data_IF_360487651156
#
_entry.id   IF_360487651156
#
_cell.length_a   1.000
_cell.length_b   1.000
_cell.length_c   1.000
_cell.angle_alpha   90.00
_cell.angle_beta   90.00
_cell.angle_gamma   90.00
#
_symmetry.space_group_name_H-M   'P 1'
#
loop_
_entity.id
_entity.type
_entity.pdbx_description
1 polymer ?
#
# COMPACT_ATOMS: atom_id res chain seq x y z
N UNK A 1 20.18 -18.26 8.87
CA UNK A 1 19.58 -17.64 9.28
C UNK A 1 18.07 -17.58 9.18
N UNK A 2 17.27 -17.88 9.80
CA UNK A 2 16.06 -17.92 10.28
C UNK A 2 15.21 -16.26 10.60
N UNK A 3 15.19 -15.04 9.73
CA UNK A 3 14.85 -14.25 10.44
C UNK A 3 13.51 -14.25 10.81
N UNK A 4 13.08 -13.04 11.49
CA UNK A 4 11.56 -13.57 12.25
C UNK A 4 10.39 -13.56 11.02
N UNK A 5 9.92 -14.73 10.41
CA UNK A 5 9.35 -14.93 9.13
C UNK A 5 7.67 -14.27 9.28
N UNK A 6 7.41 -13.51 7.95
CA UNK A 6 6.74 -12.78 7.75
C UNK A 6 5.41 -13.64 7.52
N UNK A 7 5.72 -15.04 7.51
CA UNK A 7 4.93 -16.02 7.49
C UNK A 7 3.67 -15.73 8.25
N UNK A 8 3.38 -15.72 9.18
CA UNK A 8 2.64 -15.15 10.46
C UNK A 8 1.28 -13.91 9.58
N UNK A 9 2.06 -12.66 8.95
CA UNK A 9 1.57 -12.30 8.34
C UNK A 9 0.70 -12.95 7.54
N UNK A 10 1.52 -13.15 6.41
CA UNK A 10 0.86 -14.19 5.47
C UNK A 10 -0.19 -14.81 5.52
N UNK A 11 -0.23 -15.77 6.57
CA UNK A 11 -1.48 -16.75 6.56
C UNK A 11 -2.18 -15.99 7.36
N UNK A 12 -2.31 -14.90 8.20
CA UNK A 12 -3.58 -14.52 8.67
C UNK A 12 -4.56 -13.86 7.81
N UNK A 13 -3.71 -13.33 6.38
CA UNK A 13 -4.58 -12.89 5.47
C UNK A 13 -6.02 -12.98 5.32
N UNK A 14 -5.79 -14.96 4.89
CA UNK A 14 -6.62 -15.84 4.86
C UNK A 14 -7.67 -15.88 6.32
N UNK A 15 -7.46 -15.53 7.05
CA UNK A 15 -8.56 -14.97 8.22
C UNK A 15 -9.55 -14.17 8.50
N UNK A 16 -8.97 -12.94 7.59
CA UNK A 16 -9.67 -11.64 7.87
C UNK A 16 -10.84 -11.94 7.32
N UNK A 17 -12.02 -11.39 7.73
CA UNK A 17 -13.28 -11.03 6.95
C UNK A 17 -13.87 -10.30 5.49
N UNK A 18 -13.15 -10.67 4.88
CA UNK A 18 -13.11 -9.99 3.48
C UNK A 18 -13.77 -10.27 2.51
N UNK A 19 -13.68 -10.23 0.62
CA UNK A 19 -13.67 -10.72 0.06
C UNK A 19 -12.68 -11.64 -0.45
N UNK A 20 -12.82 -12.67 -1.28
CA UNK A 20 -11.28 -13.54 -1.68
C UNK A 20 -10.79 -12.52 -2.58
N UNK A 21 -11.19 -11.62 -3.33
CA UNK A 21 -9.98 -11.18 -3.84
C UNK A 21 -9.16 -10.21 -3.00
N UNK A 22 -9.62 -9.65 -2.07
CA UNK A 22 -9.02 -8.78 -0.97
C UNK A 22 -8.17 -9.51 -0.49
N UNK A 23 -8.18 -10.69 0.18
CA UNK A 23 -7.34 -11.60 0.60
C UNK A 23 -6.06 -11.96 -0.16
N UNK A 24 -6.24 -12.30 -1.63
CA UNK A 24 -5.39 -12.14 -2.30
C UNK A 24 -4.61 -10.78 -2.68
N UNK A 25 -4.87 -9.60 -2.55
CA UNK A 25 -4.34 -8.49 -2.24
C UNK A 25 -3.42 -8.29 -1.09
N UNK A 26 -3.97 -8.68 -0.40
CA UNK A 26 -3.61 -7.98 0.96
C UNK A 26 -1.87 -9.42 1.49
N UNK A 27 -2.68 -10.66 0.67
CA UNK A 27 -0.87 -11.65 0.72
C UNK A 27 0.07 -11.46 -0.21
N UNK A 28 -0.69 -10.19 -1.57
CA UNK A 28 0.40 -10.04 -2.59
C UNK A 28 1.09 -8.95 -2.03
N UNK A 29 0.52 -8.03 -1.01
CA UNK A 29 1.07 -6.98 -0.47
C UNK A 29 2.41 -7.41 0.69
N UNK A 30 2.15 -8.26 1.07
CA UNK A 30 3.11 -8.91 2.40
C UNK A 30 3.97 -9.82 1.25
N UNK A 31 3.95 -10.44 0.20
CA UNK A 31 5.41 -11.20 -0.49
C UNK A 31 5.81 -9.81 -1.57
N UNK A 32 5.22 -8.88 -1.79
CA UNK A 32 5.90 -7.60 -2.50
C UNK A 32 5.86 -8.00 -4.07
N UNK A 33 4.81 -8.80 -4.21
CA UNK A 33 4.42 -9.20 -5.46
C UNK A 33 2.95 -8.19 -6.59
N UNK A 34 2.98 -7.15 -5.42
CA UNK A 34 2.25 -6.01 -5.64
C UNK A 34 2.86 -4.69 -6.76
N UNK A 35 2.23 -4.31 -7.92
CA UNK A 35 2.86 -3.56 -8.70
C UNK A 35 3.35 -1.57 -8.17
N UNK A 36 4.43 -1.83 -7.64
CA UNK A 36 4.82 -0.68 -6.79
C UNK A 36 6.64 -0.72 -7.58
N UNK A 37 6.86 0.73 -7.79
CA UNK A 37 8.04 0.59 -8.76
C UNK A 37 9.34 0.51 -8.10
N UNK A 38 9.36 0.27 -7.00
CA UNK A 38 10.66 -0.43 -6.57
C UNK A 38 10.49 -1.93 -6.73
N UNK A 39 9.02 -2.77 -6.71
CA UNK A 39 9.10 -4.06 -6.99
C UNK A 39 9.13 -4.33 -8.47
N UNK A 40 8.57 -3.39 -9.14
CA UNK A 40 8.46 -3.69 -10.41
C UNK A 40 10.22 -3.88 -11.24
N UNK A 41 11.23 -2.47 -10.25
CA UNK A 41 12.49 -2.43 -10.49
C UNK A 41 13.48 -3.31 -10.50
N UNK A 42 13.10 -4.33 -9.10
CA UNK A 42 13.60 -5.70 -8.75
C UNK A 42 13.06 -7.08 -9.26
N UNK A 43 12.08 -6.67 -10.33
CA UNK A 43 12.35 -7.79 -10.99
C UNK A 43 12.38 -7.56 -12.72
N UNK A 44 13.38 -6.34 -13.20
CA UNK A 44 13.97 -5.76 -13.99
C UNK A 44 12.95 -5.44 -14.96
N UNK A 45 11.81 -5.14 -14.72
CA UNK A 45 10.62 -4.09 -15.26
C UNK A 45 11.59 -2.53 -15.21
N UNK A 46 12.05 -2.35 -15.90
CA UNK A 46 12.44 -0.48 -16.45
C UNK A 46 11.48 -0.06 -17.34
N UNK A 47 10.71 1.02 -16.95
CA UNK A 47 10.18 2.44 -17.18
C UNK A 47 9.34 3.26 -16.09
N UNK A 48 9.50 4.44 -17.38
CA UNK A 48 8.62 5.63 -16.18
C UNK A 48 6.94 5.45 -15.92
N UNK A 49 6.88 4.14 -16.21
CA UNK A 49 5.31 3.78 -16.02
C UNK A 49 4.63 4.13 -14.49
N UNK A 50 5.59 4.31 -13.69
CA UNK A 50 5.20 4.83 -12.19
C UNK A 50 5.41 5.92 -11.67
N UNK A 51 5.16 7.33 -11.76
CA UNK A 51 5.91 8.22 -11.20
C UNK A 51 4.77 7.99 -9.92
N UNK A 52 5.98 8.23 -8.78
CA UNK A 52 5.48 8.20 -7.67
C UNK A 52 4.35 9.23 -7.41
N UNK A 53 3.00 8.56 -7.04
CA UNK A 53 1.67 9.68 -6.95
C UNK A 53 1.85 10.76 -5.86
N UNK A 54 2.93 11.13 -5.33
CA UNK A 54 3.54 12.11 -3.95
C UNK A 54 4.74 12.80 -4.55
N UNK A 55 5.48 12.49 -6.23
CA UNK A 55 6.25 12.88 -6.53
C UNK A 55 7.95 12.65 -5.41
N UNK A 56 7.71 11.37 -4.55
CA UNK A 56 8.75 10.90 -4.09
C UNK A 56 9.93 10.33 -4.83
N UNK A 57 10.85 10.78 -4.64
CA UNK A 57 11.61 9.88 -5.84
C UNK A 57 11.87 8.22 -5.58
N UNK A 58 12.09 7.11 -4.60
CA UNK A 58 11.29 6.35 -4.86
C UNK A 58 9.74 5.64 -4.38
N UNK A 59 9.29 5.13 -5.28
CA UNK A 59 8.07 4.41 -4.59
C UNK A 59 8.37 3.29 -4.08
N UNK A 60 7.73 3.11 -2.85
CA UNK A 60 7.80 1.58 -2.04
C UNK A 60 6.39 1.26 -1.35
N UNK A 61 5.93 0.58 -0.83
CA UNK A 61 4.94 -0.19 -0.36
C UNK A 61 4.33 0.45 0.65
N UNK A 62 5.45 0.72 1.70
CA UNK A 62 5.00 1.39 2.87
C UNK A 62 4.93 3.38 2.38
N UNK A 63 5.78 3.68 1.46
CA UNK A 63 5.31 5.08 1.17
C UNK A 63 4.22 4.87 0.31
N UNK A 64 3.56 3.99 -0.75
CA UNK A 64 2.41 4.18 -1.15
C UNK A 64 1.13 4.22 0.12
N UNK A 65 1.21 3.26 0.70
CA UNK A 65 -0.16 3.13 1.83
C UNK A 65 0.22 3.50 2.91
N UNK A 66 0.88 4.16 3.40
CA UNK A 66 1.20 4.52 4.60
C UNK A 66 2.26 6.48 5.10
N UNK A 67 2.96 6.62 3.82
CA UNK A 67 3.51 7.66 4.18
C UNK A 67 3.07 9.11 2.78
N UNK A 68 2.52 8.42 1.73
CA UNK A 68 1.77 9.44 0.82
C UNK A 68 0.93 10.17 1.79
N UNK A 69 0.98 11.88 1.29
CA UNK A 69 -0.09 12.42 2.24
C UNK A 69 -1.54 11.86 1.73
N UNK A 70 -1.26 11.52 0.53
CA UNK A 70 -3.24 11.20 0.46
C UNK A 70 -3.55 9.71 1.34
N UNK A 71 -2.88 9.09 1.70
CA UNK A 71 -2.93 7.78 2.34
C UNK A 71 -3.16 8.34 3.82
N UNK A 72 -2.20 9.02 4.05
CA UNK A 72 -2.50 9.68 5.61
C UNK A 72 -3.30 10.08 5.92
N UNK A 73 -4.06 11.19 4.99
CA UNK A 73 -5.61 11.48 5.26
C UNK A 73 -6.44 10.65 5.18
N UNK A 74 -6.45 9.41 4.80
CA UNK A 74 -7.24 8.51 4.65
C UNK A 74 -7.22 7.68 5.96
N UNK A 75 -5.97 7.52 6.74
CA UNK A 75 -5.91 7.12 7.72
C UNK A 75 -6.30 8.11 8.96
N UNK A 76 -6.32 9.22 9.09
CA UNK A 76 -6.65 9.98 10.08
C UNK A 76 -7.81 10.32 9.71
N UNK A 77 -8.76 9.86 9.11
CA UNK A 77 -10.01 10.50 8.86
C UNK A 77 -11.25 8.67 9.13
N UNK A 78 -10.10 7.77 9.07
CA UNK A 78 -10.59 6.59 9.57
C UNK A 78 -10.63 6.02 11.12
N UNK A 79 -11.31 4.80 11.56
CA UNK A 79 -11.68 4.54 12.94
C UNK A 79 -10.65 4.10 13.71
N UNK A 80 -9.45 3.48 12.90
CA UNK A 80 -8.22 3.08 13.46
C UNK A 80 -7.47 4.35 14.06
N UNK A 81 -7.01 4.37 15.35
CA UNK A 81 -5.81 5.47 15.94
C UNK A 81 -4.74 5.71 15.14
N UNK A 82 -4.59 6.60 14.25
CA UNK A 82 -3.38 7.48 13.53
C UNK A 82 -2.64 8.23 14.87
N UNK A 83 -1.15 7.56 15.09
CA UNK A 83 -0.72 8.05 16.44
C UNK A 83 0.80 8.17 15.52
N UNK A 84 1.69 8.94 15.40
CA UNK A 84 2.50 8.89 14.88
C UNK A 84 3.88 7.70 15.36
N UNK A 85 4.00 7.70 16.56
CA UNK A 85 4.53 7.27 17.62
C UNK A 85 4.25 5.69 17.47
N UNK A 86 3.24 5.31 16.74
CA UNK A 86 2.47 3.58 16.47
C UNK A 86 2.09 3.25 15.08
N UNK A 87 1.43 4.32 14.56
CA UNK A 87 0.98 4.19 12.99
C UNK A 87 0.41 5.48 12.56
N UNK A 88 0.04 5.20 11.34
CA UNK A 88 1.64 5.02 10.60
C UNK A 88 3.32 5.27 10.72
N UNK A 89 3.74 3.71 10.71
CA UNK A 89 5.61 4.07 10.85
C UNK A 89 6.20 3.71 9.57
N UNK A 90 7.54 3.85 9.87
CA UNK A 90 8.41 3.76 8.12
C UNK A 90 8.29 2.44 8.13
N UNK A 91 7.95 1.63 9.26
CA UNK A 91 8.21 -0.14 8.63
C UNK A 91 6.93 -0.53 8.06
N UNK A 92 6.61 -1.02 6.82
CA UNK A 92 5.47 -1.32 6.41
C UNK A 92 5.29 -3.05 6.99
N UNK A 93 6.16 -4.06 7.89
CA UNK A 93 5.73 -5.10 8.28
C UNK A 93 4.85 -4.44 9.64
N UNK A 94 5.73 -3.36 10.46
CA UNK A 94 5.15 -2.97 11.21
C UNK A 94 3.93 -2.32 11.46
N UNK A 95 3.25 -1.45 10.55
CA UNK A 95 2.39 -1.34 10.30
C UNK A 95 1.13 -2.40 9.82
N UNK A 96 1.50 -3.62 8.99
CA UNK A 96 0.75 -4.85 8.94
C UNK A 96 0.69 -5.26 10.51
N UNK A 97 1.51 -5.87 11.01
CA UNK A 97 1.72 -6.07 11.96
C UNK A 97 0.36 -5.61 13.24
N UNK A 98 0.39 -4.04 13.28
CA UNK A 98 -0.58 -3.14 14.54
C UNK A 98 -1.51 -3.17 13.61
N UNK A 99 -2.13 -3.45 12.35
CA UNK A 99 -3.09 -3.62 11.32
C UNK A 99 -4.39 -4.80 11.80
N UNK A 100 -3.43 -5.93 12.17
CA UNK A 100 -3.57 -7.17 12.22
C UNK A 100 -3.99 -7.81 13.80
N UNK A 101 -3.43 -6.46 14.51
CA UNK A 101 -3.47 -7.61 16.30
C UNK A 101 -3.39 -6.76 17.38
N UNK A 102 -2.99 -5.08 16.81
CA UNK A 102 -2.94 -3.99 17.90
C UNK A 102 -3.66 -2.47 17.54
N UNK A 103 -4.92 -2.67 17.04
CA UNK A 103 -5.86 -1.82 16.74
C UNK A 103 -6.65 -2.18 18.07
N UNK A 104 -6.97 -0.93 19.34
CA UNK A 104 -7.48 -0.88 20.42
C UNK A 104 -8.71 0.25 19.98
N UNK A 105 -9.86 0.02 20.44
CA UNK A 105 -10.33 -1.13 20.39
C UNK A 105 -10.53 -2.01 19.36
N UNK A 106 -10.42 -3.80 19.49
CA UNK A 106 -11.24 -4.34 18.37
C UNK A 106 -12.02 -3.71 17.26
N UNK A 107 -11.47 -3.83 16.03
CA UNK A 107 -12.66 -3.39 14.85
C UNK A 107 -13.32 -4.95 14.05
N UNK A 108 -14.57 -5.18 14.50
CA UNK A 108 -14.72 -6.37 13.96
C UNK A 108 -14.72 -6.25 12.46
N UNK A 109 -14.84 -5.54 11.85
CA UNK A 109 -14.87 -5.53 10.64
C UNK A 109 -13.97 -5.37 9.45
N UNK A 110 -13.02 -5.14 10.24
CA UNK A 110 -11.18 -5.48 9.60
C UNK A 110 -10.99 -4.32 8.55
N UNK A 111 -11.81 -2.83 8.40
CA UNK A 111 -11.77 -1.79 7.75
C UNK A 111 -10.08 -1.44 7.14
N UNK A 112 -9.53 -1.68 8.01
CA UNK A 112 -7.78 -1.73 7.11
C UNK A 112 -8.04 -2.26 6.04
N UNK A 113 -8.54 -3.21 5.62
CA UNK A 113 -8.17 -4.10 4.39
C UNK A 113 -9.00 -3.32 3.52
N UNK A 114 -10.32 -2.75 3.66
CA UNK A 114 -10.97 -2.20 2.66
C UNK A 114 -10.31 -0.62 2.69
N UNK A 115 -9.52 0.29 3.31
CA UNK A 115 -8.95 1.07 3.37
C UNK A 115 -7.45 0.84 2.69
N UNK A 116 -7.05 -0.18 2.62
CA UNK A 116 -5.57 -0.57 1.84
C UNK A 116 -6.31 -0.60 0.26
N UNK A 117 -6.87 -1.58 -0.03
CA UNK A 117 -8.01 -1.87 -1.17
C UNK A 117 -8.45 -0.87 -1.80
N UNK A 118 -8.99 0.03 -1.51
CA UNK A 118 -8.99 1.56 -1.89
C UNK A 118 -7.87 2.55 -2.28
N UNK A 119 -6.69 2.47 -1.15
CA UNK A 119 -5.27 3.21 -1.75
C UNK A 119 -4.76 2.68 -3.09
N UNK A 120 -5.02 1.57 -2.99
CA UNK A 120 -4.17 1.18 -4.27
C UNK A 120 -5.11 0.99 -5.67
N UNK A 121 -6.51 0.93 -5.47
CA UNK A 121 -7.40 1.13 -6.71
C UNK A 121 -7.20 2.78 -6.79
N UNK A 122 -6.83 3.90 -5.93
CA UNK A 122 -6.87 5.11 -6.39
C UNK A 122 -5.53 5.50 -6.86
N UNK A 123 -4.78 4.71 -6.69
CA UNK A 123 -3.31 4.42 -7.61
C UNK A 123 -3.53 4.12 -8.50
N UNK A 124 -4.21 2.63 -9.15
CA UNK A 124 -3.90 1.97 -10.06
C UNK A 124 -4.43 3.01 -11.37
N UNK A 125 -5.47 4.01 -10.67
CA UNK A 125 -6.63 4.69 -11.52
C UNK A 125 -5.99 5.94 -12.08
N UNK A 126 -5.11 6.62 -11.17
CA UNK A 126 -4.27 7.55 -11.89
C UNK A 126 -3.18 7.13 -12.71
N UNK A 127 -2.52 5.83 -12.62
CA UNK A 127 -1.80 5.43 -13.51
C UNK A 127 -2.46 5.13 -15.31
N UNK A 128 -3.68 4.92 -15.38
CA UNK A 128 -4.39 4.41 -16.20
C UNK A 128 -5.03 5.51 -16.78
N UNK A 129 -5.22 6.86 -16.03
CA UNK A 129 -6.35 7.80 -16.69
C UNK A 129 -4.47 9.02 -17.43
N UNK A 130 -3.57 8.92 -16.36
CA UNK A 130 -2.12 9.71 -16.89
C UNK A 130 -1.44 8.50 -18.67
N UNK A 131 -2.24 7.32 -18.61
CA UNK A 131 -2.03 6.41 -19.63
C UNK A 131 -2.90 7.16 -20.85
N UNK A 132 -4.05 7.70 -20.77
CA UNK A 132 -5.11 8.20 -21.85
C UNK A 132 -4.52 9.75 -21.92
N UNK A 133 -4.14 10.19 -21.15
CA UNK A 133 -3.15 11.94 -21.99
C UNK A 133 -2.36 11.68 -22.70
N UNK A 134 -1.85 11.37 -23.68
CA UNK A 134 -0.46 11.47 -24.24
C UNK A 134 0.19 12.84 -24.06
N UNK A 135 0.73 13.01 -22.91
CA UNK A 135 1.40 14.71 -22.82
C UNK A 135 3.05 14.81 -23.81
N UNK A 136 2.65 14.58 -25.20
CA UNK A 136 3.57 15.02 -25.68
C UNK A 136 3.55 16.76 -25.39
N UNK A 137 4.20 16.83 -24.54
CA UNK A 137 4.29 18.36 -24.34
C UNK A 137 5.40 18.99 -25.18
N UNK A 138 5.09 19.49 -26.27
CA UNK A 138 5.76 20.45 -26.97
C UNK A 138 6.91 21.51 -26.52
N UNK A 139 8.00 20.98 -26.83
CA UNK A 139 9.22 22.01 -26.78
C UNK A 139 8.94 22.76 -28.00
N UNK A 140 8.04 24.46 -27.64
CA UNK A 140 8.58 25.24 -27.92
C UNK A 140 9.57 26.13 -27.91
N UNK A 141 10.17 26.37 -28.66
CA UNK A 141 11.35 26.95 -28.86
C UNK A 141 11.36 28.33 -28.08
#
# INVERSE_FOLDING_TARGET
>A
MLGPTVDALKSFCWKIRCLPKMKHFLWQLLTRYIAVKKNLHARGITGDICYARCGADEESINQVFFECPPALQVWALSKIPSNPAIFPTRSFFTNMDHLFWRVSPQLDDHQFAWILWYIWKGKNNKVFSNLESPHYGLKRR
#
